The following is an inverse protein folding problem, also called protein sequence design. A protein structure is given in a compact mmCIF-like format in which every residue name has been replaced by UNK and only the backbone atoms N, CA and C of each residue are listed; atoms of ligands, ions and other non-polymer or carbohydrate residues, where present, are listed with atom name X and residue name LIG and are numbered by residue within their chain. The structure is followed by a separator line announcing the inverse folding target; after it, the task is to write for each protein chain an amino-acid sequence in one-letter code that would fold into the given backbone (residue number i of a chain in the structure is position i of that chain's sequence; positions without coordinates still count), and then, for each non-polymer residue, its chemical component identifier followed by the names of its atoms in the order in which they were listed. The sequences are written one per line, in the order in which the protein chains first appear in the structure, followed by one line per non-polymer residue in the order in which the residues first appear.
data_IF_924246792340
#
_entry.id   IF_924246792340
#
_cell.length_a   1.000
_cell.length_b   1.000
_cell.length_c   1.000
_cell.angle_alpha   90.00
_cell.angle_beta   90.00
_cell.angle_gamma   90.00
#
_symmetry.space_group_name_H-M   'P 1'
#
loop_
_entity.id
_entity.type
_entity.pdbx_description
1 polymer ?
#
# COMPACT_ATOMS: atom_id res chain seq x y z
N UNK A 1 -22.24 1.75 -15.41
CA UNK A 1 -21.13 2.33 -16.36
C UNK A 1 -20.02 2.21 -15.55
N UNK A 2 -18.81 2.47 -16.07
CA UNK A 2 -17.71 2.30 -15.87
C UNK A 2 -17.29 3.76 -14.91
N UNK A 3 -17.01 4.42 -13.62
CA UNK A 3 -16.62 6.07 -13.19
C UNK A 3 -15.24 6.09 -13.52
N UNK A 4 -14.84 6.49 -14.55
CA UNK A 4 -13.32 7.08 -14.74
C UNK A 4 -12.63 7.53 -13.98
N UNK A 5 -13.68 8.54 -13.16
CA UNK A 5 -13.52 10.22 -12.50
C UNK A 5 -12.96 9.28 -11.29
N UNK A 6 -13.38 8.48 -10.95
CA UNK A 6 -12.95 7.93 -9.42
C UNK A 6 -11.65 6.76 -9.76
N UNK A 7 -10.95 6.59 -10.79
CA UNK A 7 -9.82 5.82 -11.00
C UNK A 7 -8.56 6.57 -10.18
N UNK A 8 -8.83 8.18 -10.15
CA UNK A 8 -7.46 8.98 -9.35
C UNK A 8 -7.61 8.43 -7.57
N UNK A 9 -8.68 8.14 -7.19
CA UNK A 9 -8.74 7.87 -5.55
C UNK A 9 -8.51 6.24 -5.92
N UNK A 10 -8.78 5.16 -6.54
CA UNK A 10 -7.99 3.71 -6.40
C UNK A 10 -6.77 4.12 -6.13
N UNK A 11 -5.99 5.10 -7.32
CA UNK A 11 -4.56 5.08 -7.47
C UNK A 11 -3.67 5.34 -5.89
N UNK A 12 -4.63 6.23 -5.99
CA UNK A 12 -3.67 7.31 -4.08
C UNK A 12 -3.96 5.90 -3.25
N UNK A 13 -5.48 5.22 -3.42
CA UNK A 13 -5.20 4.13 -2.38
C UNK A 13 -4.38 3.19 -2.47
N UNK A 14 -4.10 2.78 -3.43
CA UNK A 14 -3.16 1.58 -3.85
C UNK A 14 -1.90 2.53 -3.47
N UNK A 15 -1.45 3.34 -3.27
CA UNK A 15 -0.69 4.08 -3.10
C UNK A 15 0.08 4.00 -1.36
N UNK A 16 -1.11 4.41 -0.70
CA UNK A 16 -1.15 4.50 0.62
C UNK A 16 -1.08 2.68 1.07
N UNK A 17 -1.77 2.14 0.62
CA UNK A 17 -1.60 0.82 0.83
C UNK A 17 0.24 0.14 0.89
N UNK A 18 0.29 0.22 -0.04
CA UNK A 18 1.96 -0.16 -0.37
C UNK A 18 2.83 0.82 0.57
N UNK A 19 3.10 2.10 0.80
CA UNK A 19 3.50 3.12 1.76
C UNK A 19 3.43 1.95 3.34
N UNK A 20 1.84 1.90 3.47
CA UNK A 20 2.06 0.95 5.04
C UNK A 20 2.28 -0.17 5.26
N UNK A 21 2.03 -1.01 4.33
CA UNK A 21 1.80 -2.19 3.49
C UNK A 21 3.76 -2.62 4.20
N UNK A 22 4.44 -1.92 3.08
CA UNK A 22 5.89 -1.86 3.58
C UNK A 22 6.58 -1.26 4.52
N UNK A 23 6.03 -0.17 4.91
CA UNK A 23 6.61 0.60 5.47
C UNK A 23 6.17 0.00 7.46
N UNK A 24 5.10 -0.73 7.72
CA UNK A 24 5.05 -1.50 8.50
C UNK A 24 6.43 -2.05 9.09
N UNK A 25 6.84 -3.26 7.85
CA UNK A 25 8.31 -4.05 7.86
C UNK A 25 9.04 -3.39 8.17
N UNK A 26 9.48 -2.38 7.59
CA UNK A 26 10.61 -1.21 7.29
C UNK A 26 10.23 -0.68 8.49
N UNK A 27 10.89 -1.07 9.54
CA UNK A 27 11.64 0.00 11.08
C UNK A 27 12.49 -1.18 11.97
N UNK A 28 13.13 -0.22 12.83
CA UNK A 28 14.32 -0.87 13.63
C UNK A 28 13.53 -1.80 15.01
N UNK A 29 12.19 -1.99 14.85
CA UNK A 29 11.50 -2.60 16.17
C UNK A 29 11.08 -3.66 15.54
N UNK A 30 10.73 -3.82 13.93
CA UNK A 30 10.41 -5.08 13.25
C UNK A 30 11.58 -5.69 12.88
N UNK A 31 12.98 -5.06 12.42
CA UNK A 31 14.12 -5.84 12.39
C UNK A 31 14.62 -6.41 13.38
N UNK A 32 15.10 -6.11 14.78
CA UNK A 32 14.74 -6.58 15.99
C UNK A 32 14.17 -8.02 16.61
N UNK A 33 12.87 -7.56 16.41
CA UNK A 33 11.62 -8.56 16.28
C UNK A 33 10.69 -8.59 15.37
N UNK A 34 11.05 -9.88 14.60
CA UNK A 34 9.99 -9.71 13.11
C UNK A 34 8.78 -10.12 13.55
N UNK A 35 8.09 -10.43 14.66
CA UNK A 35 7.28 -10.84 15.31
C UNK A 35 5.96 -9.93 15.36
N UNK A 36 6.63 -8.44 15.79
CA UNK A 36 5.87 -7.35 15.71
C UNK A 36 5.64 -6.74 14.33
N UNK A 37 6.14 -7.66 13.51
CA UNK A 37 6.12 -7.15 12.13
C UNK A 37 4.50 -7.64 11.15
N UNK A 38 4.31 -8.63 11.85
CA UNK A 38 2.99 -9.29 12.11
C UNK A 38 2.12 -8.63 12.54
N UNK A 39 2.01 -8.34 14.10
CA UNK A 39 1.28 -7.52 14.31
C UNK A 39 1.10 -5.98 13.88
N UNK A 40 1.85 -5.56 13.83
CA UNK A 40 1.75 -4.27 13.18
C UNK A 40 1.27 -4.37 11.47
N UNK A 41 1.27 -5.29 10.81
CA UNK A 41 1.05 -5.61 9.10
C UNK A 41 -0.75 -5.86 9.94
N UNK A 42 -0.92 -6.55 10.43
CA UNK A 42 -2.10 -7.19 10.84
C UNK A 42 -3.20 -5.69 11.42
N UNK A 43 -2.25 -5.01 12.18
CA UNK A 43 -2.83 -3.82 12.83
C UNK A 43 -3.29 -2.97 11.23
N UNK A 44 -2.44 -2.74 10.74
CA UNK A 44 -2.44 -1.68 9.76
C UNK A 44 -3.10 -2.44 8.67
N UNK A 45 -3.79 -3.75 8.32
CA UNK A 45 -5.04 -4.34 7.99
C UNK A 45 -6.29 -3.93 8.17
N UNK A 46 -6.20 -4.23 9.31
CA UNK A 46 -7.82 -3.43 10.01
C UNK A 46 -8.52 -2.09 9.66
N UNK A 47 -7.11 -1.04 9.77
CA UNK A 47 -7.36 0.34 9.78
C UNK A 47 -7.53 0.26 7.82
N UNK A 48 -6.67 -0.26 7.30
CA UNK A 48 -7.10 0.18 5.84
C UNK A 48 -8.47 -1.14 5.27
N UNK A 49 -8.85 -1.39 5.81
CA UNK A 49 -10.41 -2.20 5.90
C UNK A 49 -11.54 -0.96 6.12
N UNK A 50 -11.15 -0.43 7.05
CA UNK A 50 -11.98 0.80 7.46
C UNK A 50 -11.62 1.77 6.50
N UNK A 51 -10.40 2.35 5.90
CA UNK A 51 -10.65 3.32 5.36
C UNK A 51 -11.14 2.82 3.39
N UNK A 52 -10.59 1.48 3.22
CA UNK A 52 -11.56 1.04 1.78
C UNK A 52 -13.09 1.18 2.35
N UNK A 53 -13.63 0.89 3.37
CA UNK A 53 -15.17 0.98 3.35
C UNK A 53 -15.47 2.29 3.41
N UNK A 54 -14.59 3.51 4.19
CA UNK A 54 -15.16 5.00 4.10
C UNK A 54 -14.57 5.38 2.76
N UNK A 55 -13.62 4.82 1.70
CA UNK A 55 -13.40 5.85 0.41
C UNK A 55 -14.59 4.77 -0.57
N UNK A 56 -15.36 3.79 -0.07
CA UNK A 56 -16.46 3.14 -1.12
C UNK A 56 -17.90 3.84 -0.39
N UNK A 57 -18.22 4.08 0.61
CA UNK A 57 -19.05 5.17 1.01
C UNK A 57 -19.10 6.93 0.21
N UNK A 58 -17.75 7.17 0.13
CA UNK A 58 -17.67 8.61 -0.88
C UNK A 58 -18.01 8.10 -2.21
N UNK A 59 -17.66 6.92 -2.85
CA UNK A 59 -17.80 6.71 -4.44
C UNK A 59 -19.09 6.62 -4.53
N UNK A 60 -20.03 5.74 -3.84
CA UNK A 60 -21.31 5.53 -3.92
C UNK A 60 -22.30 6.08 -3.19
N UNK A 61 -21.98 7.84 -3.61
CA UNK A 61 -23.34 8.83 -3.01
C UNK A 61 -24.98 8.50 -3.23
N UNK A 62 -25.34 7.58 -4.25
CA UNK A 62 -26.52 6.98 -3.59
C UNK A 62 -26.81 6.58 -2.80
N UNK A 63 -25.92 5.69 -2.14
CA UNK A 63 -26.46 4.88 -0.50
C UNK A 63 -25.61 5.26 0.28
N UNK A 64 -26.95 6.05 1.33
CA UNK A 64 -27.36 5.99 3.09
C UNK A 64 -26.67 5.69 3.72
N UNK A 65 -25.83 3.96 3.44
CA UNK A 65 -25.48 3.33 3.98
C UNK A 65 -23.72 4.22 5.04
N UNK A 66 -24.15 4.26 6.49
CA UNK A 66 -22.93 4.56 7.55
C UNK A 66 -21.85 3.32 7.14
N UNK A 67 -20.59 3.82 7.34
CA UNK A 67 -19.47 3.18 7.04
C UNK A 67 -19.45 2.15 7.83
N UNK A 68 -19.97 2.03 8.99
CA UNK A 68 -20.19 0.94 9.89
C UNK A 68 -21.22 -0.38 9.45
N UNK A 69 -22.21 0.15 8.86
CA UNK A 69 -23.11 -0.71 8.21
C UNK A 69 -22.51 -1.42 6.95
N UNK A 70 -22.03 -0.60 5.96
CA UNK A 70 -21.06 -1.03 4.84
C UNK A 70 -19.74 -2.01 5.53
N UNK A 71 -19.24 -1.49 6.53
CA UNK A 71 -18.31 -2.65 6.97
C UNK A 71 -19.07 -4.01 7.20
N UNK A 72 -20.30 -4.06 7.77
CA UNK A 72 -20.94 -5.61 8.15
C UNK A 72 -22.11 -5.95 6.39
N UNK A 73 -22.24 -5.45 6.13
CA UNK A 73 -23.37 -5.65 5.03
C UNK A 73 -22.88 -5.37 3.27
N UNK A 74 -21.17 -4.84 3.49
CA UNK A 74 -20.40 -5.32 1.50
C UNK A 74 -19.88 -6.75 1.93
N UNK A 75 -20.17 -7.04 0.79
CA UNK A 75 -19.57 -8.44 -0.24
C UNK A 75 -18.41 -9.00 0.55
N UNK A 76 -18.19 -10.18 1.39
CA UNK A 76 -17.14 -10.43 1.88
C UNK A 76 -16.07 -10.96 1.12
N UNK A 77 -16.40 -10.52 -0.20
CA UNK A 77 -15.53 -10.97 -1.13
C UNK A 77 -14.74 -9.21 -1.30
N UNK A 78 -15.08 -8.36 -1.46
CA UNK A 78 -14.86 -7.21 -1.56
C UNK A 78 -13.74 -6.83 -0.31
N UNK A 79 -14.25 -7.02 0.99
CA UNK A 79 -12.88 -7.16 1.95
C UNK A 79 -11.56 -7.64 1.30
N UNK A 80 -11.93 -9.36 0.90
CA UNK A 80 -10.73 -10.17 0.79
C UNK A 80 -9.91 -9.42 0.38
N UNK A 81 -10.32 -9.24 -1.22
CA UNK A 81 -9.66 -8.75 -2.49
C UNK A 81 -8.93 -7.47 -1.82
N UNK A 82 -9.23 -6.39 -1.02
CA UNK A 82 -8.28 -5.25 -0.19
C UNK A 82 -7.36 -5.98 0.48
N UNK A 83 -7.65 -6.95 1.54
CA UNK A 83 -6.90 -7.52 2.29
C UNK A 83 -5.66 -8.33 1.64
N UNK A 84 -6.23 -9.23 0.22
CA UNK A 84 -5.24 -9.99 -0.55
C UNK A 84 -4.32 -8.71 -1.37
N UNK A 85 -4.66 -7.84 -1.44
CA UNK A 85 -4.06 -6.98 -2.75
C UNK A 85 -3.36 -6.26 -1.68
N UNK A 86 -3.88 -5.65 -0.18
CA UNK A 86 -2.83 -5.44 0.96
C UNK A 86 -1.57 -6.60 1.17
N UNK A 87 -1.74 -8.01 1.30
CA UNK A 87 -0.82 -8.78 1.28
C UNK A 87 0.38 -8.89 0.04
N UNK A 88 -0.41 -9.02 -1.04
CA UNK A 88 1.14 -8.89 -2.28
C UNK A 88 1.46 -7.65 -2.31
N UNK A 89 1.05 -6.67 -2.18
CA UNK A 89 2.04 -5.11 -2.18
C UNK A 89 2.93 -5.14 -1.12
N UNK A 90 2.87 -5.50 0.26
CA UNK A 90 3.51 -5.71 1.37
C UNK A 90 4.89 -6.61 1.10
N UNK A 91 4.59 -7.85 0.21
CA UNK A 91 5.99 -8.64 -0.32
C UNK A 91 7.13 -8.30 -0.15
N UNK A 92 7.56 -7.07 -0.81
CA UNK A 92 9.10 -6.64 -0.95
C UNK A 92 9.74 -6.29 0.39
N UNK A 93 8.74 -5.32 1.29
CA UNK A 93 9.33 -5.13 2.72
C UNK A 93 9.10 -6.32 3.74
N UNK A 94 8.05 -6.83 3.42
CA UNK A 94 8.03 -8.34 4.64
C UNK A 94 9.02 -9.17 4.36
N UNK A 95 9.62 -9.85 3.20
CA UNK A 95 10.25 -10.43 2.75
C UNK A 95 11.64 -10.08 2.90
N UNK A 96 12.04 -8.56 2.56
CA UNK A 96 13.42 -8.08 2.83
C UNK A 96 13.66 -8.27 4.13
N UNK A 97 13.03 -7.68 5.49
CA UNK A 97 13.40 -8.27 6.87
C UNK A 97 12.80 -9.45 7.56
N UNK A 98 12.27 -10.33 6.44
CA UNK A 98 12.07 -12.26 7.04
C UNK A 98 13.38 -12.79 6.60
N UNK A 99 13.99 -12.13 5.23
CA UNK A 99 15.18 -12.71 4.82
C UNK A 99 16.85 -11.93 5.32
N UNK A 100 16.49 -11.14 6.02
CA UNK A 100 17.78 -10.27 7.39
C UNK A 100 18.45 -9.83 6.15
N UNK A 101 17.89 -9.18 4.49
CA UNK A 101 18.83 -7.99 4.12
C UNK A 101 19.16 -6.82 4.01
N UNK A 102 20.23 -6.41 4.00
CA UNK A 102 20.36 -5.57 4.19
C UNK A 102 19.78 -4.40 4.19
N UNK A 103 20.20 -3.11 4.27
CA UNK A 103 19.53 -1.76 4.21
C UNK A 103 19.56 -1.25 2.97
N UNK A 104 20.19 -1.39 2.09
CA UNK A 104 20.43 -1.04 0.82
C UNK A 104 20.06 -2.43 -0.10
N UNK A 105 19.55 -3.56 -0.22
CA UNK A 105 18.86 -4.38 -1.06
C UNK A 105 17.70 -4.04 -0.41
N UNK A 106 17.17 -3.70 0.77
CA UNK A 106 15.81 -3.86 1.55
C UNK A 106 15.13 -2.34 0.79
N UNK A 107 16.35 -1.17 0.40
CA UNK A 107 16.22 0.19 -0.17
C UNK A 107 15.25 -0.22 -2.00
N UNK A 108 16.37 -1.22 -2.22
CA UNK A 108 16.00 -1.23 -4.06
C UNK A 108 14.89 -2.28 -4.16
N UNK A 109 14.54 -3.09 -3.43
CA UNK A 109 13.80 -4.23 -3.15
C UNK A 109 12.24 -3.48 -3.08
N UNK A 110 11.91 -2.19 -2.81
CA UNK A 110 10.51 -1.43 -2.29
C UNK A 110 10.59 -0.07 -3.25
N UNK A 111 11.75 0.27 -3.74
CA UNK A 111 12.01 1.67 -4.23
C UNK A 111 11.76 1.03 -6.42
N UNK A 112 12.11 -0.30 -5.90
CA UNK A 112 12.13 -0.51 -7.58
C UNK A 112 10.97 -0.76 -8.14
N UNK A 113 9.57 -1.61 -7.03
CA UNK A 113 8.30 -1.85 -7.43
C UNK A 113 7.29 -0.94 -7.63
N UNK A 114 8.18 0.28 -6.94
CA UNK A 114 7.54 1.92 -7.23
C UNK A 114 6.83 2.71 -8.57
N UNK A 115 8.72 2.40 -9.22
CA UNK A 115 8.43 2.59 -10.72
C UNK A 115 7.83 2.09 -11.41
N UNK A 116 8.20 0.70 -11.26
CA UNK A 116 7.74 -0.58 -12.34
C UNK A 116 6.04 -0.45 -12.18
N UNK A 117 5.35 -0.54 -11.32
CA UNK A 117 3.69 -0.39 -10.73
C UNK A 117 3.59 1.03 -11.27
N UNK A 118 3.76 1.85 -10.82
CA UNK A 118 3.14 3.25 -10.51
C UNK A 118 3.05 4.54 -11.02
N UNK A 119 4.33 3.86 -12.46
CA UNK A 119 4.64 5.21 -13.63
C UNK A 119 3.61 4.24 -14.94
N UNK A 120 3.66 2.94 -15.26
CA UNK A 120 2.49 2.46 -15.89
C UNK A 120 0.88 2.52 -15.70
N UNK A 121 0.67 2.71 -14.51
CA UNK A 121 -0.66 2.58 -13.58
C UNK A 121 -1.72 3.10 -14.54
N UNK A 122 -1.50 4.65 -15.04
CA UNK A 122 -2.33 5.76 -15.25
C UNK A 122 -2.42 5.43 -17.25
N UNK A 123 -1.44 4.74 -17.79
CA UNK A 123 -1.68 4.12 -19.37
C UNK A 123 -2.34 3.03 -18.95
N UNK A 124 -2.52 2.17 -17.67
CA UNK A 124 -3.13 1.05 -17.49
C UNK A 124 -5.07 1.02 -17.50
N UNK A 125 -4.96 2.40 -17.23
CA UNK A 125 -6.53 2.49 -16.66
C UNK A 125 -7.27 3.13 -18.29
N UNK A 126 -8.13 1.97 -18.85
CA UNK A 126 -8.39 2.32 -20.08
C UNK A 126 -9.33 3.33 -19.98
N UNK A 127 -9.41 4.79 -19.75
CA UNK A 127 -10.44 6.02 -19.76
C UNK A 127 -10.31 6.44 -21.42
N UNK A 128 -11.37 6.37 -22.20
CA UNK A 128 -11.40 6.49 -23.59
C UNK A 128 -11.02 7.91 -23.97
N UNK A 129 -11.31 8.97 -22.70
CA UNK A 129 -11.58 10.77 -23.05
C UNK A 129 -10.28 11.19 -22.44
N UNK A 130 -9.65 10.86 -21.43
CA UNK A 130 -8.28 11.10 -20.93
C UNK A 130 -7.10 9.89 -20.38
N UNK A 131 -6.19 10.60 -20.64
CA UNK A 131 -4.69 9.63 -19.97
C UNK A 131 -4.46 10.07 -18.11
N UNK A 132 -4.86 8.88 -17.63
CA UNK A 132 -4.31 9.58 -16.34
C UNK A 132 -2.84 9.64 -15.89
N UNK A 133 -1.68 9.65 -17.18
CA UNK A 133 -0.47 9.75 -16.78
C UNK A 133 0.01 10.22 -15.86
N UNK A 134 0.14 11.20 -15.91
CA UNK A 134 0.47 12.81 -15.06
C UNK A 134 -0.27 12.06 -13.24
N UNK A 135 -1.31 11.74 -13.58
CA UNK A 135 -1.58 11.08 -11.86
C UNK A 135 -0.89 10.53 -11.54
N UNK A 136 -0.50 9.36 -12.14
CA UNK A 136 0.60 8.38 -12.07
C UNK A 136 1.52 8.79 -11.87
N UNK A 137 2.57 9.65 -12.53
CA UNK A 137 3.72 9.98 -12.07
C UNK A 137 3.79 11.10 -10.62
N UNK A 138 2.69 11.85 -10.41
CA UNK A 138 2.37 12.60 -9.56
C UNK A 138 2.47 11.09 -8.46
N UNK A 139 1.43 10.42 -7.98
CA UNK A 139 1.17 9.04 -7.29
C UNK A 139 2.81 8.54 -6.97
N UNK A 140 3.40 8.40 -8.28
CA UNK A 140 4.46 7.33 -8.24
C UNK A 140 6.17 8.33 -7.15
N UNK A 141 5.74 9.77 -7.63
CA UNK A 141 6.43 10.03 -6.79
C UNK A 141 6.89 10.98 -5.41
N UNK A 142 5.00 10.73 -5.06
CA UNK A 142 4.80 10.63 -3.68
C UNK A 142 5.34 9.54 -3.12
N UNK A 143 4.80 7.95 -3.49
CA UNK A 143 5.13 6.98 -2.69
C UNK A 143 6.87 6.38 -2.69
N UNK A 144 7.16 7.00 -3.73
CA UNK A 144 8.70 7.13 -3.85
C UNK A 144 9.02 7.68 -2.69
N UNK A 145 8.88 9.40 -2.73
CA UNK A 145 9.50 10.36 -1.60
C UNK A 145 9.34 9.69 -0.36
N UNK A 146 8.06 9.45 -0.01
CA UNK A 146 7.46 8.43 1.81
C UNK A 146 8.38 7.28 1.86
N UNK A 147 8.58 6.48 1.07
CA UNK A 147 8.86 5.07 1.42
C UNK A 147 10.50 5.35 1.41
N UNK A 148 11.44 6.31 0.61
CA UNK A 148 12.90 6.88 0.88
C UNK A 148 12.55 7.48 2.24
N UNK A 149 11.52 8.60 2.76
CA UNK A 149 11.49 9.22 4.08
C UNK A 149 11.13 7.99 5.15
N UNK A 150 10.65 7.39 4.79
CA UNK A 150 10.18 6.17 6.09
C UNK A 150 11.34 5.36 6.27
N UNK A 151 12.06 4.82 4.95
CA UNK A 151 13.61 4.47 5.45
C UNK A 151 14.73 4.77 5.97
N UNK A 152 14.76 6.29 6.07
CA UNK A 152 15.96 7.12 6.19
C UNK A 152 15.83 7.13 8.11
N UNK A 153 14.17 7.58 8.05
CA UNK A 153 13.78 7.46 9.66
C UNK A 153 13.66 6.35 10.07
N UNK A 154 13.27 5.35 10.11
CA UNK A 154 13.14 4.10 10.75
C UNK A 154 13.65 2.63 10.14
N UNK A 155 14.61 2.37 8.95
CA UNK A 155 15.35 1.37 9.23
C UNK A 155 16.35 1.53 9.65
N UNK A 156 17.08 -0.07 9.53
CA UNK A 156 18.51 -0.61 10.14
C UNK A 156 19.07 -1.29 9.71
N UNK A 157 19.84 -1.56 9.95
CA UNK A 157 20.71 -2.63 9.44
C UNK A 157 20.48 -3.91 10.44
N UNK A 158 20.25 -5.56 9.99
CA UNK A 158 20.04 -6.60 10.59
C UNK A 158 21.18 -6.97 11.85
N UNK A 159 20.50 -7.04 12.86
CA UNK A 159 21.40 -7.66 13.83
C UNK A 159 22.66 -8.35 13.84
N UNK A 160 22.33 -9.26 12.85
CA UNK A 160 23.50 -10.31 12.58
C UNK A 160 24.17 -9.81 11.20
N UNK A 161 23.90 -9.02 10.42
CA UNK A 161 24.93 -8.25 9.05
C UNK A 161 26.23 -7.90 9.69
N UNK A 162 26.33 -7.52 10.94
CA UNK A 162 28.18 -7.18 11.33
C UNK A 162 28.44 -8.16 11.86
N UNK A 163 29.19 -8.65 10.63
CA UNK A 163 30.23 -9.55 10.39
C UNK A 163 31.59 -9.11 10.34
#
# INVERSE_FOLDING_TARGET
MVHYELAPWGMFFAGLMYVVGNGVWMNHLVRQRRWLGWLFWLLAAAVLLVLAAMFETRLDADSELGVWERLSTVDLENHWIAVTLFALISVPGAASVLLKQTQQWTRYAVLLPVLMVFIPLGSQIQNPDQSYWAVSLGVTVAVFALMLLWQSLLDCEPEEASV
#
